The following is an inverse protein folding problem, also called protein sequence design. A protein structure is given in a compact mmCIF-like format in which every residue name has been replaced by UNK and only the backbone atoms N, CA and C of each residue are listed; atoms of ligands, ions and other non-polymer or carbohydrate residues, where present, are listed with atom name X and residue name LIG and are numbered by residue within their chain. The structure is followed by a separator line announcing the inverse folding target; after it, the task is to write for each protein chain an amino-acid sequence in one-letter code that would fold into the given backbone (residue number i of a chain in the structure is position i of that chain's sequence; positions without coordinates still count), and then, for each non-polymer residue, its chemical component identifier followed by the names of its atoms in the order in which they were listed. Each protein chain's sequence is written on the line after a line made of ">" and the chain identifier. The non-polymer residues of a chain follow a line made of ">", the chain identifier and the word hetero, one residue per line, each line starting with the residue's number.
data_IF_357541943414
#
_entry.id   IF_357541943414
#
_cell.length_a   1.000
_cell.length_b   1.000
_cell.length_c   1.000
_cell.angle_alpha   90.00
_cell.angle_beta   90.00
_cell.angle_gamma   90.00
#
_symmetry.space_group_name_H-M   'P 1'
#
loop_
_entity.id
_entity.type
_entity.pdbx_description
1 polymer ?
#
# COMPACT_ATOMS: atom_id res chain seq x y z
N UNK A 1 4.59 -7.14 5.88
CA UNK A 1 5.83 -7.54 5.91
C UNK A 1 7.19 -6.63 6.22
N UNK A 2 7.22 -5.53 6.00
CA UNK A 2 8.43 -4.93 6.44
C UNK A 2 8.61 -4.92 8.06
N UNK A 3 7.58 -4.23 8.39
CA UNK A 3 7.19 -4.16 9.60
C UNK A 3 6.80 -5.45 10.59
N UNK A 4 6.46 -6.28 9.80
CA UNK A 4 5.88 -7.66 10.62
C UNK A 4 6.63 -8.45 10.91
N UNK A 5 8.15 -8.81 11.27
CA UNK A 5 9.49 -9.06 12.20
C UNK A 5 9.67 -8.07 13.06
N UNK A 6 9.46 -7.10 13.08
CA UNK A 6 9.96 -5.82 13.86
C UNK A 6 8.56 -6.02 15.01
N UNK A 7 7.28 -6.02 15.20
CA UNK A 7 6.53 -6.20 15.62
C UNK A 7 6.26 -7.19 16.30
N UNK A 8 6.79 -8.69 15.59
CA UNK A 8 6.83 -10.01 15.98
C UNK A 8 8.23 -9.96 17.56
N UNK A 9 9.20 -9.51 16.99
CA UNK A 9 10.21 -9.27 17.91
C UNK A 9 10.27 -8.21 18.94
N UNK A 10 9.46 -7.23 18.60
CA UNK A 10 9.24 -6.10 20.08
C UNK A 10 8.13 -7.13 20.65
N UNK A 11 6.93 -7.85 19.97
CA UNK A 11 6.59 -8.54 21.07
C UNK A 11 7.31 -9.49 22.00
N UNK A 12 7.87 -10.58 21.56
CA UNK A 12 9.01 -11.32 21.97
C UNK A 12 9.86 -10.42 23.26
N UNK A 13 9.91 -9.34 23.10
CA UNK A 13 10.84 -8.37 23.96
C UNK A 13 10.26 -8.27 24.78
N UNK A 14 9.03 -8.11 25.10
CA UNK A 14 8.03 -7.50 26.37
C UNK A 14 7.51 -8.70 26.78
N UNK A 15 7.09 -9.64 26.00
CA UNK A 15 6.54 -10.62 27.07
C UNK A 15 7.69 -11.66 27.86
N UNK A 16 9.29 -11.13 27.35
CA UNK A 16 9.97 -12.05 27.65
C UNK A 16 10.30 -11.03 29.47
N UNK A 17 10.48 -9.26 28.72
CA UNK A 17 10.68 -8.41 29.66
C UNK A 17 9.68 -8.26 30.51
N UNK A 18 8.57 -8.56 30.71
CA UNK A 18 7.36 -8.03 31.42
C UNK A 18 6.76 -9.60 32.22
N UNK A 19 7.19 -10.97 32.07
CA UNK A 19 7.28 -11.99 32.16
C UNK A 19 5.74 -12.29 31.84
N UNK A 20 4.77 -11.73 31.62
CA UNK A 20 3.62 -11.51 30.91
C UNK A 20 3.05 -12.56 30.07
N UNK A 21 2.83 -13.67 29.90
CA UNK A 21 2.55 -14.65 28.97
C UNK A 21 0.88 -15.00 29.08
N UNK A 22 0.39 -14.47 29.50
CA UNK A 22 -1.24 -14.45 29.62
C UNK A 22 -1.64 -13.77 28.75
N UNK A 23 -0.81 -12.71 28.05
CA UNK A 23 -1.59 -11.62 27.05
C UNK A 23 -1.09 -12.58 25.89
N UNK A 24 -0.40 -13.58 25.50
CA UNK A 24 -0.11 -13.93 24.41
C UNK A 24 -1.53 -14.62 23.78
N UNK A 25 -2.66 -15.00 24.51
CA UNK A 25 -3.46 -14.86 23.73
C UNK A 25 -4.53 -13.86 23.01
N UNK A 26 -4.72 -12.73 23.49
CA UNK A 26 -4.84 -11.54 23.05
C UNK A 26 -3.98 -10.95 22.15
N UNK A 27 -2.74 -11.00 22.03
CA UNK A 27 -1.55 -10.93 21.24
C UNK A 27 -2.17 -11.93 19.88
N UNK A 28 -2.54 -13.04 20.17
CA UNK A 28 -3.20 -13.69 18.98
C UNK A 28 -4.25 -13.40 18.60
N UNK A 29 -5.44 -12.80 19.26
CA UNK A 29 -6.78 -12.35 18.72
C UNK A 29 -6.24 -11.09 18.08
N UNK A 30 -5.13 -9.97 18.85
CA UNK A 30 -5.27 -9.48 17.55
C UNK A 30 -4.56 -9.26 16.31
N UNK A 31 -3.27 -9.84 16.96
CA UNK A 31 -2.84 -10.62 15.04
C UNK A 31 -4.25 -10.58 13.90
N UNK A 32 -4.52 -12.06 14.36
CA UNK A 32 -5.59 -12.83 13.54
C UNK A 32 -6.59 -11.65 12.81
N UNK A 33 -6.74 -10.57 14.16
CA UNK A 33 -7.88 -9.49 13.70
C UNK A 33 -7.33 -8.67 13.11
N UNK A 34 -6.02 -8.00 13.13
CA UNK A 34 -5.15 -7.51 12.46
C UNK A 34 -5.58 -8.03 10.81
N UNK A 35 -5.25 -9.01 10.53
CA UNK A 35 -5.02 -10.15 9.27
C UNK A 35 -6.86 -10.04 8.57
N UNK A 36 -7.48 -9.97 9.39
CA UNK A 36 -9.06 -10.19 8.67
C UNK A 36 -9.19 -8.79 8.42
N UNK A 37 -9.20 -7.79 9.03
CA UNK A 37 -9.00 -6.26 8.53
C UNK A 37 -8.50 -6.23 7.41
N UNK A 38 -7.56 -6.46 6.74
CA UNK A 38 -6.73 -6.38 5.51
C UNK A 38 -7.26 -7.90 4.81
N UNK A 39 -7.66 -8.38 5.17
CA UNK A 39 -7.98 -10.17 4.39
C UNK A 39 -8.67 -9.49 3.06
N UNK A 40 -9.57 -8.67 2.60
CA UNK A 40 -10.22 -8.57 1.01
C UNK A 40 -9.24 -7.93 -0.09
N UNK A 41 -8.02 -7.69 0.36
CA UNK A 41 -6.80 -7.63 -0.27
C UNK A 41 -5.49 -8.86 0.13
N UNK A 42 -5.62 -8.96 0.81
CA UNK A 42 -4.03 -9.75 1.39
C UNK A 42 -4.31 -10.81 0.94
N UNK A 43 -5.27 -11.71 1.26
CA UNK A 43 -6.25 -13.03 0.63
C UNK A 43 -6.05 -13.04 -0.87
N UNK A 44 -6.70 -12.17 -1.63
CA UNK A 44 -6.69 -12.22 -2.96
C UNK A 44 -5.21 -12.29 -3.42
N UNK A 45 -4.69 -11.54 -3.04
CA UNK A 45 -2.95 -11.52 -3.41
C UNK A 45 -2.27 -12.55 -2.94
N UNK A 46 -2.34 -13.39 -1.81
CA UNK A 46 -1.71 -14.84 -1.96
C UNK A 46 -2.64 -16.15 -2.88
N UNK A 47 -3.66 -15.42 -2.89
CA UNK A 47 -4.10 -16.84 -3.51
C UNK A 47 -4.25 -17.56 -4.75
N UNK A 48 -4.52 -15.75 -5.83
CA UNK A 48 -4.57 -15.73 -6.64
C UNK A 48 -3.58 -14.90 -7.51
N UNK A 49 -2.49 -14.55 -6.64
CA UNK A 49 -1.60 -14.04 -7.55
C UNK A 49 -0.70 -14.82 -9.13
N UNK A 50 -0.93 -16.36 -9.50
CA UNK A 50 -0.85 -16.88 -10.34
C UNK A 50 -1.65 -16.91 -11.31
N UNK A 51 -2.68 -15.58 -11.10
CA UNK A 51 -3.62 -15.75 -11.94
C UNK A 51 -3.09 -14.05 -13.28
N UNK A 52 -1.83 -13.59 -12.94
CA UNK A 52 -1.12 -12.34 -13.22
C UNK A 52 0.61 -12.56 -13.47
N UNK A 53 0.78 -12.30 -13.92
CA UNK A 53 2.17 -11.99 -14.36
C UNK A 53 2.77 -11.14 -13.42
N UNK A 54 3.11 -11.62 -11.96
CA UNK A 54 3.72 -10.80 -11.28
C UNK A 54 5.27 -11.34 -10.79
N UNK A 55 6.56 -11.84 -11.53
CA UNK A 55 7.35 -12.29 -11.83
C UNK A 55 8.03 -11.00 -12.89
N UNK A 56 7.04 -9.88 -13.31
CA UNK A 56 7.73 -9.01 -13.65
C UNK A 56 7.88 -7.65 -13.10
N UNK A 57 7.64 -7.92 -11.43
CA UNK A 57 7.33 -7.17 -10.28
C UNK A 57 8.87 -7.38 -9.89
N UNK A 58 9.58 -7.97 -10.62
CA UNK A 58 11.06 -8.22 -9.45
C UNK A 58 12.12 -8.19 -10.44
N UNK A 59 12.10 -8.04 -11.79
CA UNK A 59 12.87 -7.64 -12.95
C UNK A 59 13.07 -6.31 -13.82
N UNK A 60 14.00 -6.26 -14.51
CA UNK A 60 14.03 -4.88 -15.54
C UNK A 60 14.31 -3.74 -14.19
N UNK A 61 13.55 -2.86 -14.30
CA UNK A 61 13.98 -1.51 -13.27
C UNK A 61 13.06 -1.87 -11.54
N UNK A 62 12.15 -3.19 -11.57
CA UNK A 62 12.11 -3.31 -10.24
C UNK A 62 13.16 -4.44 -9.52
N UNK A 63 14.47 -4.56 -10.34
CA UNK A 63 15.39 -5.34 -10.11
C UNK A 63 15.99 -4.48 -8.57
N UNK A 64 15.83 -4.71 -7.52
CA UNK A 64 16.73 -4.51 -6.30
C UNK A 64 18.02 -3.75 -6.36
N UNK A 65 18.64 -4.82 -6.56
CA UNK A 65 20.14 -4.42 -6.93
C UNK A 65 20.68 -2.86 -8.04
N UNK A 66 19.71 -2.31 -8.13
CA UNK A 66 19.93 -1.36 -8.55
C UNK A 66 19.11 -0.22 -7.61
N UNK A 67 18.79 -0.43 -6.93
CA UNK A 67 17.87 0.98 -5.62
C UNK A 67 18.64 0.48 -4.45
N UNK A 68 19.86 0.63 -4.64
CA UNK A 68 20.48 0.75 -2.85
C UNK A 68 21.25 1.97 -2.66
N UNK A 69 20.77 2.56 -1.38
CA UNK A 69 21.17 3.87 -0.99
C UNK A 69 22.47 3.90 -0.77
N UNK A 70 23.43 4.76 -0.92
CA UNK A 70 24.94 5.18 -0.07
C UNK A 70 24.86 5.95 0.67
N UNK A 71 26.17 5.67 0.86
CA UNK A 71 26.39 6.11 2.67
C UNK A 71 26.26 8.27 2.90
N UNK A 72 26.56 8.67 1.52
CA UNK A 72 26.01 10.28 1.23
C UNK A 72 24.44 10.59 1.02
N UNK A 73 24.01 9.55 0.42
CA UNK A 73 22.97 9.88 0.42
C UNK A 73 21.95 9.45 1.81
N UNK A 74 21.88 8.83 2.59
CA UNK A 74 21.46 8.20 3.60
C UNK A 74 22.26 9.31 4.75
N UNK A 75 23.03 9.56 4.89
CA UNK A 75 23.77 10.85 6.52
C UNK A 75 24.18 12.15 5.81
N UNK A 76 24.32 12.16 4.96
CA UNK A 76 24.70 13.57 4.01
C UNK A 76 24.05 14.45 3.64
N UNK A 77 23.88 13.81 2.30
CA UNK A 77 23.14 14.48 1.28
C UNK A 77 21.81 15.14 1.75
N UNK A 78 21.23 16.40 1.09
CA UNK A 78 20.02 16.99 0.94
C UNK A 78 19.18 16.87 -0.64
N UNK A 79 19.89 16.20 -0.88
CA UNK A 79 19.33 16.22 -2.87
C UNK A 79 18.05 15.67 -2.39
N UNK A 80 17.17 16.49 -3.20
CA UNK A 80 15.33 16.54 -3.48
C UNK A 80 15.03 16.63 -4.76
N UNK A 81 14.53 16.21 -5.68
CA UNK A 81 14.14 16.02 -7.11
C UNK A 81 12.54 15.00 -6.69
N UNK A 82 12.20 15.26 -7.75
CA UNK A 82 10.84 14.66 -8.84
C UNK A 82 11.57 13.17 -9.74
N UNK A 83 12.56 12.99 -9.26
CA UNK A 83 12.83 11.29 -10.08
C UNK A 83 12.65 9.71 -9.67
N UNK A 84 13.01 8.96 -10.41
CA UNK A 84 12.66 7.75 -9.74
C UNK A 84 14.04 7.31 -9.05
N UNK A 85 14.10 6.31 -8.78
CA UNK A 85 14.89 5.65 -7.77
C UNK A 85 15.64 5.03 -9.01
N UNK A 86 16.90 5.04 -9.04
CA UNK A 86 18.40 4.21 -10.46
C UNK A 86 19.55 3.59 -9.82
N UNK A 87 19.82 3.58 -11.05
CA UNK A 87 21.49 2.59 -10.24
C UNK A 87 22.69 3.48 -10.01
N UNK A 88 23.25 3.79 -9.09
CA UNK A 88 24.00 4.35 -8.43
C UNK A 88 23.64 5.73 -7.70
N UNK A 89 24.60 6.69 -7.40
CA UNK A 89 24.22 7.75 -5.93
C UNK A 89 23.35 8.57 -7.18
N UNK A 90 23.17 8.82 -8.39
CA UNK A 90 22.29 9.33 -9.16
C UNK A 90 20.61 9.55 -9.18
N UNK A 91 20.35 8.96 -7.69
CA UNK A 91 18.58 8.74 -7.85
C UNK A 91 18.08 10.30 -8.31
N UNK A 92 17.07 10.61 -8.52
CA UNK A 92 15.98 11.71 -8.60
C UNK A 92 14.80 11.58 -7.55
N UNK A 93 15.37 10.93 -6.36
CA UNK A 93 14.59 11.44 -4.90
C UNK A 93 15.67 10.97 -3.98
N UNK A 94 15.34 11.39 -2.74
CA UNK A 94 15.70 11.68 -1.42
C UNK A 94 15.65 9.98 -0.80
N UNK A 95 16.74 9.83 -0.26
CA UNK A 95 16.86 8.82 0.20
C UNK A 95 17.32 8.95 2.18
N UNK A 96 17.24 10.51 2.86
CA UNK A 96 18.07 11.03 3.76
C UNK A 96 17.13 10.58 5.22
N UNK A 97 17.74 10.16 5.76
CA UNK A 97 17.45 9.75 7.15
C UNK A 97 17.09 10.56 8.04
N UNK A 98 18.04 11.89 7.76
CA UNK A 98 17.84 13.47 8.29
C UNK A 98 18.78 13.54 10.08
N UNK A 99 19.68 14.72 9.45
CA UNK A 99 20.51 15.32 10.25
C UNK A 99 20.13 14.87 11.78
N UNK A 100 18.94 15.42 12.29
CA UNK A 100 18.42 15.58 13.91
C UNK A 100 18.08 13.89 13.46
N UNK A 101 17.50 13.29 12.98
CA UNK A 101 17.13 12.00 13.45
C UNK A 101 18.53 11.12 13.97
N UNK A 102 19.24 11.15 12.82
CA UNK A 102 20.85 10.56 13.17
C UNK A 102 21.47 10.70 14.57
N UNK A 103 21.40 12.20 14.51
CA UNK A 103 21.89 12.86 15.78
C UNK A 103 21.04 12.71 16.90
N UNK A 104 20.15 12.78 16.99
CA UNK A 104 19.10 11.72 18.27
C UNK A 104 19.43 10.19 18.36
N UNK A 105 19.46 9.45 17.73
CA UNK A 105 19.96 7.89 17.64
C UNK A 105 21.20 7.82 18.78
N UNK A 106 22.71 9.03 17.77
CA UNK A 106 23.66 9.38 18.21
C UNK A 106 23.47 9.20 20.18
N UNK A 107 23.22 10.14 20.31
CA UNK A 107 22.31 11.10 21.76
C UNK A 107 21.91 9.62 22.22
N UNK A 108 21.22 8.56 21.92
CA UNK A 108 20.35 8.11 22.69
C UNK A 108 21.01 6.82 22.60
N UNK A 109 22.59 6.76 22.02
CA UNK A 109 23.04 5.94 22.84
C UNK A 109 24.22 5.92 23.94
N UNK A 110 24.42 7.28 23.50
CA UNK A 110 25.37 7.46 24.69
C UNK A 110 24.78 7.85 26.23
N UNK A 111 22.80 7.75 26.06
CA UNK A 111 22.28 8.08 27.05
C UNK A 111 22.03 5.98 27.77
N UNK A 112 22.66 5.01 27.26
CA UNK A 112 22.29 3.98 27.43
C UNK A 112 22.51 3.33 28.68
N UNK A 113 23.65 3.62 29.07
CA UNK A 113 24.31 3.59 29.77
C UNK A 113 23.37 4.10 31.56
N UNK A 114 23.26 5.55 31.18
CA UNK A 114 22.40 6.44 32.20
C UNK A 114 20.82 5.39 32.25
N UNK A 115 20.24 4.96 30.78
CA UNK A 115 19.18 4.27 30.65
C UNK A 115 19.06 2.89 31.77
N UNK A 116 20.25 2.16 31.78
CA UNK A 116 20.59 0.75 32.33
C UNK A 116 20.74 1.08 33.94
N UNK A 117 21.51 1.85 34.97
CA UNK A 117 21.23 2.32 36.01
C UNK A 117 20.43 2.87 36.65
N UNK A 118 19.74 4.43 35.79
CA UNK A 118 18.41 4.55 36.50
C UNK A 118 17.18 4.29 36.06
N UNK A 119 17.25 3.71 34.65
CA UNK A 119 15.59 3.41 34.18
C UNK A 119 15.29 2.35 33.34
N UNK A 120 15.89 1.22 33.91
CA UNK A 120 15.63 0.04 33.81
C UNK A 120 14.52 -0.51 32.36
N UNK A 121 13.41 -0.55 32.62
CA UNK A 121 12.22 -0.23 31.95
C UNK A 121 12.46 0.23 30.31
N UNK A 122 13.28 1.44 30.74
CA UNK A 122 13.33 2.20 28.96
C UNK A 122 14.64 1.91 27.81
N UNK A 123 15.59 1.23 29.08
CA UNK A 123 17.18 0.59 28.47
C UNK A 123 16.70 -0.85 27.19
N UNK A 124 16.19 -1.80 27.67
CA UNK A 124 15.93 -2.54 26.81
C UNK A 124 14.86 -2.00 25.35
N UNK A 125 14.01 -1.73 25.41
CA UNK A 125 12.94 -0.92 24.55
C UNK A 125 14.33 -0.04 23.50
N UNK A 126 15.23 0.71 24.35
CA UNK A 126 16.21 1.38 23.68
C UNK A 126 17.21 1.05 23.15
N UNK A 127 17.73 -0.15 23.40
CA UNK A 127 18.46 -1.11 23.20
C UNK A 127 18.39 -1.66 21.71
N UNK A 128 17.08 -2.34 22.09
CA UNK A 128 16.33 -3.10 20.75
C UNK A 128 16.03 -1.52 19.70
N UNK A 129 15.53 -1.10 19.86
CA UNK A 129 15.67 0.17 18.53
C UNK A 129 16.79 0.68 18.09
N UNK A 130 17.54 0.71 18.90
CA UNK A 130 18.90 1.46 18.42
C UNK A 130 19.70 -0.13 17.57
N UNK A 131 19.88 -0.86 17.97
CA UNK A 131 20.23 -2.24 16.82
C UNK A 131 19.26 -2.85 16.00
N UNK A 132 17.43 -2.65 15.83
CA UNK A 132 17.05 -2.66 14.70
C UNK A 132 17.41 -1.12 13.89
N UNK A 133 17.62 -0.32 14.03
CA UNK A 133 17.70 0.96 13.45
C UNK A 133 18.79 0.80 12.52
N UNK A 134 20.40 0.71 12.87
CA UNK A 134 21.07 0.24 12.47
C UNK A 134 21.50 -0.94 11.14
N UNK A 135 20.37 -2.02 11.50
CA UNK A 135 20.27 -3.46 11.09
C UNK A 135 19.41 -2.57 9.72
N UNK A 136 18.32 -2.19 9.90
CA UNK A 136 17.24 -1.58 8.85
C UNK A 136 18.27 -0.63 8.13
N UNK A 137 18.98 0.50 8.50
CA UNK A 137 19.94 0.83 7.59
C UNK A 137 21.12 0.39 7.06
N UNK A 138 21.46 -0.81 7.46
CA UNK A 138 22.30 -1.68 6.65
C UNK A 138 21.80 -2.08 5.44
N UNK A 139 20.47 -2.67 6.17
CA UNK A 139 19.94 -3.63 4.32
C UNK A 139 19.06 -2.62 3.72
N UNK A 140 19.50 -1.22 3.77
CA UNK A 140 19.18 -0.17 2.48
C UNK A 140 20.92 -0.14 1.91
N UNK A 141 21.30 -0.53 1.98
CA UNK A 141 22.94 -0.49 1.31
C UNK A 141 23.25 -1.32 1.06
N UNK A 142 23.97 -0.93 -0.44
CA UNK A 142 24.47 -2.30 -1.14
C UNK A 142 25.35 -3.19 -0.60
N UNK A 143 26.20 -2.59 0.58
CA UNK A 143 27.03 -4.22 1.33
C UNK A 143 25.70 -5.09 1.78
N UNK A 144 24.57 -4.96 2.02
CA UNK A 144 23.66 -5.75 2.50
C UNK A 144 23.44 -6.63 1.52
N UNK A 145 23.65 -6.39 0.06
CA UNK A 145 23.03 -7.66 -1.15
C UNK A 145 23.49 -9.36 -0.86
N UNK A 146 24.49 -9.74 0.14
CA UNK A 146 24.30 -11.19 0.40
C UNK A 146 23.23 -11.70 0.96
N UNK A 147 22.32 -10.32 2.16
CA UNK A 147 21.14 -10.98 2.46
C UNK A 147 19.94 -10.73 1.79
N UNK A 148 19.98 -9.95 0.56
CA UNK A 148 19.01 -9.77 -0.27
C UNK A 148 19.01 -11.12 -1.62
N UNK A 149 20.63 -11.40 -1.84
CA UNK A 149 20.33 -12.77 -2.77
C UNK A 149 20.09 -13.25 -2.41
N UNK A 150 20.74 -14.03 -0.90
CA UNK A 150 19.83 -15.20 -0.17
C UNK A 150 18.56 -15.79 0.21
N UNK A 151 18.05 -14.28 0.41
CA UNK A 151 16.41 -14.02 0.79
C UNK A 151 15.73 -13.73 -0.22
N UNK A 152 14.85 -14.61 -0.85
CA UNK A 152 13.27 -15.09 -2.38
C UNK A 152 13.04 -13.43 -1.66
N UNK A 153 12.27 -13.49 -0.41
CA UNK A 153 11.12 -12.83 0.22
C UNK A 153 11.34 -11.15 0.54
N UNK A 154 12.59 -10.96 0.38
CA UNK A 154 13.25 -9.43 0.46
C UNK A 154 13.29 -8.94 -0.74
N UNK A 155 13.28 -9.73 -2.18
CA UNK A 155 13.10 -9.45 -3.27
C UNK A 155 12.26 -8.45 -3.80
N UNK A 156 11.06 -9.25 -3.59
CA UNK A 156 9.60 -9.03 -3.82
C UNK A 156 9.48 -7.15 -2.89
N UNK A 157 10.63 -6.54 -2.07
CA UNK A 157 10.31 -5.49 -1.28
C UNK A 157 10.93 -4.79 -2.54
N UNK A 158 11.53 -4.75 -3.98
CA UNK A 158 12.02 -4.42 -5.45
C UNK A 158 12.96 -3.05 -4.65
N UNK A 159 12.59 -2.57 -3.32
CA UNK A 159 13.39 -1.12 -3.39
C UNK A 159 14.19 -1.57 -1.56
N UNK A 160 15.51 -1.20 -1.79
CA UNK A 160 15.90 -1.61 -0.37
C UNK A 160 15.76 -0.26 0.72
N UNK A 161 15.80 0.92 -0.25
CA UNK A 161 15.50 2.10 0.36
C UNK A 161 14.14 2.29 1.59
N UNK A 162 13.25 1.07 1.02
CA UNK A 162 11.63 0.59 1.52
C UNK A 162 12.24 0.70 3.07
N UNK A 163 13.24 0.10 3.70
CA UNK A 163 13.37 0.21 4.99
C UNK A 163 13.82 1.19 5.76
N UNK A 164 14.21 1.86 5.48
CA UNK A 164 13.81 3.62 5.57
C UNK A 164 12.80 4.14 6.30
N UNK A 165 11.77 3.81 6.18
CA UNK A 165 10.35 3.90 7.00
C UNK A 165 10.61 3.12 8.30
N UNK A 166 11.41 1.75 8.59
CA UNK A 166 11.81 1.47 9.90
C UNK A 166 13.06 2.44 10.25
N UNK A 167 13.40 2.73 9.32
CA UNK A 167 14.54 3.53 10.42
C UNK A 167 14.33 4.63 10.73
N UNK A 168 13.20 5.42 10.05
CA UNK A 168 12.80 6.65 10.40
C UNK A 168 11.46 6.33 11.99
N UNK A 169 11.15 5.37 11.67
CA UNK A 169 10.37 4.53 13.02
C UNK A 169 10.97 4.63 14.23
N UNK A 170 12.47 4.11 13.89
CA UNK A 170 13.46 3.93 15.23
C UNK A 170 14.13 4.85 15.07
N UNK A 171 14.54 5.95 14.80
CA UNK A 171 14.95 6.92 15.12
C UNK A 171 13.82 7.70 15.71
N UNK A 172 12.70 7.78 15.41
CA UNK A 172 11.69 8.72 16.26
C UNK A 172 11.59 8.32 17.17
N UNK A 173 11.65 6.73 17.70
CA UNK A 173 10.58 6.33 19.02
C UNK A 173 12.73 6.27 20.17
N UNK A 174 13.66 6.27 19.43
CA UNK A 174 14.96 6.42 19.85
C UNK A 174 14.37 8.02 20.58
N UNK A 175 14.16 9.42 19.51
CA UNK A 175 14.40 10.32 20.30
C UNK A 175 13.43 10.34 21.36
N UNK A 176 12.35 9.73 21.34
CA UNK A 176 11.15 9.40 22.52
C UNK A 176 11.67 9.33 23.73
N UNK A 177 12.36 8.32 23.30
CA UNK A 177 13.26 7.38 24.73
C UNK A 177 13.83 9.13 25.80
N UNK A 178 14.62 9.90 24.82
CA UNK A 178 15.31 10.57 25.67
C UNK A 178 14.39 11.44 26.15
N UNK A 179 13.30 12.37 25.52
CA UNK A 179 11.98 13.02 26.37
C UNK A 179 11.25 12.35 27.56
N UNK A 180 11.12 11.46 27.22
CA UNK A 180 10.40 10.54 28.27
C UNK A 180 11.15 10.24 29.53
N UNK A 181 12.91 10.51 29.74
CA UNK A 181 13.64 10.54 30.68
C UNK A 181 13.09 11.36 31.92
N UNK A 182 13.03 12.68 31.56
CA UNK A 182 13.21 14.06 32.16
C UNK A 182 11.85 14.91 31.49
N UNK A 183 10.93 15.27 32.71
CA UNK A 183 9.72 15.92 32.38
C UNK A 183 10.12 17.50 32.73
N UNK A 184 11.42 17.65 32.92
CA UNK A 184 11.48 19.60 33.05
C UNK A 184 11.58 20.23 32.11
N UNK A 185 10.77 21.53 32.19
CA UNK A 185 10.63 22.38 31.32
C UNK A 185 11.76 22.27 30.17
N UNK A 186 12.65 22.75 30.43
CA UNK A 186 13.82 22.38 29.55
C UNK A 186 13.99 21.35 28.23
N UNK A 187 13.22 19.88 28.50
CA UNK A 187 13.05 18.67 27.68
C UNK A 187 12.15 18.88 26.82
N UNK A 188 11.11 19.96 27.74
CA UNK A 188 9.52 19.98 26.55
C UNK A 188 10.00 21.41 25.64
N UNK A 189 10.76 22.27 26.21
CA UNK A 189 11.74 23.27 24.98
C UNK A 189 12.33 22.55 23.82
N UNK A 190 13.58 21.89 24.44
CA UNK A 190 14.49 21.05 23.33
C UNK A 190 13.04 20.22 22.33
N UNK A 191 12.13 19.59 23.01
CA UNK A 191 11.69 18.99 21.97
C UNK A 191 10.68 19.68 21.03
N UNK A 192 10.61 21.38 21.41
CA UNK A 192 9.76 22.41 20.75
C UNK A 192 10.64 22.76 19.01
N UNK A 193 11.88 22.95 20.59
CA UNK A 193 12.75 23.66 19.06
C UNK A 193 13.03 22.10 18.19
N UNK A 194 13.31 21.05 18.42
CA UNK A 194 13.59 20.16 17.66
C UNK A 194 12.59 19.86 16.76
N UNK A 195 11.35 19.59 16.82
CA UNK A 195 10.03 19.73 16.14
C UNK A 195 9.85 20.72 14.97
N UNK A 196 10.38 22.31 15.57
CA UNK A 196 10.69 23.22 14.60
C UNK A 196 11.51 23.50 13.87
N UNK A 197 12.29 22.98 14.47
CA UNK A 197 13.99 22.56 13.11
C UNK A 197 13.76 21.51 12.16
N UNK A 198 12.62 20.15 12.33
CA UNK A 198 12.62 19.15 11.94
C UNK A 198 12.06 19.85 10.95
N UNK A 199 10.90 20.64 10.76
CA UNK A 199 9.65 21.17 10.04
C UNK A 199 10.94 22.21 9.26
N UNK A 200 11.38 23.40 9.74
CA UNK A 200 12.42 24.30 9.12
C UNK A 200 13.17 23.09 8.22
N UNK A 201 14.12 21.89 8.33
CA UNK A 201 14.91 21.43 7.60
C UNK A 201 14.11 20.48 6.69
N UNK A 202 12.45 19.97 6.59
CA UNK A 202 12.12 19.31 5.45
C UNK A 202 11.47 20.14 4.72
N UNK A 203 11.05 21.23 4.71
CA UNK A 203 10.28 22.10 4.15
C UNK A 203 10.56 21.95 2.60
N UNK A 204 11.95 21.93 2.06
CA UNK A 204 12.71 21.99 0.83
C UNK A 204 11.90 20.57 0.04
N UNK A 205 11.83 19.67 1.07
CA UNK A 205 11.06 18.30 0.56
C UNK A 205 9.65 18.81 -0.08
N UNK A 206 9.17 19.63 0.35
CA UNK A 206 7.50 20.10 -0.08
C UNK A 206 7.39 21.38 -0.96
N UNK A 207 8.38 20.64 -1.93
CA UNK A 207 7.87 22.07 -3.58
C UNK A 207 7.53 21.14 -4.07
N UNK A 208 6.64 22.14 -5.40
CA UNK A 208 5.66 21.17 -6.02
C UNK A 208 6.74 21.71 -7.33
N UNK A 209 6.43 20.15 -8.41
CA UNK A 209 7.55 20.59 -9.29
C UNK A 209 6.82 21.31 -10.38
N UNK A 210 5.53 21.03 -10.77
CA UNK A 210 4.64 22.12 -11.45
C UNK A 210 3.68 21.88 -11.50
N UNK A 211 2.62 23.12 -11.58
CA UNK A 211 1.07 22.87 -11.54
C UNK A 211 0.44 22.80 -12.66
N UNK A 212 -0.27 21.87 -13.16
CA UNK A 212 -1.26 21.46 -14.36
C UNK A 212 -2.17 22.30 -14.50
N UNK A 213 -2.56 22.95 -15.13
CA UNK A 213 -3.97 23.09 -15.66
C UNK A 213 -4.36 22.36 -16.60
N UNK A 214 -4.96 21.47 -16.55
CA UNK A 214 -5.59 20.74 -17.33
C UNK A 214 -6.63 20.44 -17.08
N UNK A 215 -7.60 20.01 -17.49
CA UNK A 215 -9.53 19.69 -17.52
C UNK A 215 -9.39 18.16 -17.77
N UNK A 216 -10.36 17.67 -17.12
CA UNK A 216 -10.72 16.08 -16.97
C UNK A 216 -10.43 15.55 -18.44
N UNK A 217 -11.43 16.35 -19.18
CA UNK A 217 -11.30 16.36 -21.24
C UNK A 217 -9.90 16.06 -21.09
N UNK A 218 -8.98 17.00 -21.14
CA UNK A 218 -7.84 17.15 -22.12
C UNK A 218 -6.94 15.78 -21.05
N UNK A 219 -7.26 15.37 -20.11
CA UNK A 219 -6.41 14.81 -18.96
C UNK A 219 -6.07 13.49 -19.74
N UNK A 220 -7.73 12.89 -20.17
CA UNK A 220 -8.34 11.64 -20.56
C UNK A 220 -8.46 11.87 -22.24
N UNK A 221 -7.25 12.20 -22.73
CA UNK A 221 -7.19 12.75 -24.32
C UNK A 221 -5.96 12.45 -24.63
N UNK A 222 -5.62 12.38 -26.02
CA UNK A 222 -4.29 12.16 -26.42
C UNK A 222 -2.91 11.92 -26.09
N UNK A 223 -2.26 12.17 -26.06
CA UNK A 223 -0.64 11.34 -25.30
C UNK A 223 -0.88 11.29 -23.97
N UNK A 224 -1.58 12.07 -23.24
CA UNK A 224 -1.74 11.95 -21.63
C UNK A 224 -2.77 10.52 -21.22
N UNK A 225 -3.21 10.43 -22.30
CA UNK A 225 -4.35 9.52 -21.89
C UNK A 225 -3.74 7.92 -22.11
N UNK A 226 -2.91 8.00 -23.45
CA UNK A 226 -2.03 7.02 -24.03
C UNK A 226 -0.89 6.70 -22.79
N UNK A 227 -0.33 7.63 -22.51
CA UNK A 227 0.55 7.63 -21.27
C UNK A 227 0.03 6.92 -20.06
N UNK A 228 -1.01 7.44 -19.56
CA UNK A 228 -2.02 6.66 -18.44
C UNK A 228 -2.33 5.12 -18.56
N UNK A 229 -2.67 5.00 -19.67
CA UNK A 229 -3.25 3.51 -20.00
C UNK A 229 -1.73 2.83 -20.58
N UNK A 230 -1.00 3.57 -20.42
CA UNK A 230 0.48 2.00 -20.63
C UNK A 230 1.43 2.16 -19.89
N UNK A 231 1.17 2.86 -18.54
CA UNK A 231 1.69 2.94 -17.70
C UNK A 231 1.62 1.85 -17.06
N UNK A 232 2.85 1.10 -16.47
CA UNK A 232 2.30 -0.01 -16.14
C UNK A 232 2.34 -1.04 -16.65
N UNK A 233 1.93 -0.97 -17.75
CA UNK A 233 1.54 -2.40 -18.69
C UNK A 233 1.56 -3.65 -18.53
N UNK A 234 3.01 -3.91 -17.85
CA UNK A 234 4.05 -4.83 -17.63
C UNK A 234 3.32 -5.39 -16.14
N UNK A 235 2.23 -4.91 -14.97
CA UNK A 235 2.20 -4.87 -14.17
C UNK A 235 1.02 -5.51 -13.75
N UNK A 236 1.07 -6.59 -13.24
CA UNK A 236 -0.10 -7.57 -13.05
C UNK A 236 -0.88 -8.11 -14.40
N UNK A 237 -0.90 -7.87 -15.85
CA UNK A 237 -1.30 -8.47 -16.82
C UNK A 237 -1.69 -9.95 -16.44
N UNK A 238 -2.93 -10.16 -16.84
CA UNK A 238 -3.37 -11.72 -16.78
C UNK A 238 -2.72 -12.68 -17.51
N UNK A 239 -2.29 -13.96 -16.62
CA UNK A 239 -1.44 -15.41 -17.94
C UNK A 239 -2.19 -15.85 -19.00
N UNK A 240 -3.69 -15.22 -19.41
CA UNK A 240 -3.84 -15.90 -20.55
C UNK A 240 -3.28 -14.75 -21.77
N UNK A 241 -2.92 -13.43 -21.47
CA UNK A 241 -2.26 -12.30 -21.84
C UNK A 241 -0.81 -12.06 -22.00
N UNK A 242 -0.20 -13.26 -23.25
CA UNK A 242 0.87 -13.09 -23.37
C UNK A 242 2.00 -12.18 -23.64
N UNK A 243 1.56 -10.93 -24.10
CA UNK A 243 2.17 -9.48 -24.00
C UNK A 243 1.49 -8.13 -24.16
N UNK A 244 1.73 -7.13 -22.78
CA UNK A 244 0.86 -5.99 -23.49
C UNK A 244 0.78 -5.59 -24.84
N UNK A 245 -0.10 -4.90 -25.12
CA UNK A 245 -0.30 -4.24 -26.62
C UNK A 245 0.66 -3.06 -26.56
N UNK A 246 1.43 -2.84 -27.94
CA UNK A 246 2.47 -2.09 -28.31
C UNK A 246 1.65 -1.08 -28.83
N UNK A 247 -0.09 -0.77 -28.52
CA UNK A 247 -0.39 0.56 -28.89
C UNK A 247 -1.89 0.66 -28.26
N UNK A 248 -2.41 1.60 -27.92
CA UNK A 248 -3.60 1.31 -27.17
C UNK A 248 -4.67 1.25 -28.60
N UNK A 249 -5.69 0.70 -28.08
CA UNK A 249 -7.22 0.41 -28.46
C UNK A 249 -7.80 1.36 -29.41
N UNK A 250 -8.28 1.45 -30.57
CA UNK A 250 -9.08 2.04 -31.33
C UNK A 250 -10.66 2.71 -30.32
N UNK A 251 -10.70 1.46 -29.72
CA UNK A 251 -11.78 2.04 -28.70
C UNK A 251 -12.35 0.43 -28.12
N UNK A 252 -13.15 0.48 -27.02
CA UNK A 252 -13.29 -0.21 -26.07
C UNK A 252 -13.91 -1.94 -26.60
N UNK A 253 -15.06 -1.47 -28.12
CA UNK A 253 -15.12 -2.98 -28.32
C UNK A 253 -14.68 -2.52 -29.80
N UNK A 254 -14.33 -3.79 -30.59
CA UNK A 254 -14.42 -3.69 -32.29
C UNK A 254 -15.05 -5.30 -32.98
N UNK A 255 -15.04 -4.57 -34.18
CA UNK A 255 -15.59 -5.46 -35.04
C UNK A 255 -14.75 -6.45 -35.52
N UNK A 256 -14.37 -7.76 -35.80
CA UNK A 256 -13.38 -8.57 -36.26
C UNK A 256 -13.59 -8.95 -37.51
N UNK A 257 -14.73 -9.77 -37.43
CA UNK A 257 -15.24 -10.50 -38.57
C UNK A 257 -17.08 -10.14 -39.07
N UNK A 258 -17.18 -10.34 -39.82
CA UNK A 258 -19.13 -9.76 -39.64
C UNK A 258 -19.28 -8.16 -40.43
N UNK A 259 -20.78 -7.92 -39.92
CA UNK A 259 -21.13 -6.52 -40.59
C UNK A 259 -22.22 -6.15 -38.95
N UNK A 260 -21.45 -5.51 -37.93
CA UNK A 260 -22.43 -5.25 -37.03
C UNK A 260 -21.81 -3.60 -36.73
N UNK A 261 -22.84 -3.08 -36.12
CA UNK A 261 -22.91 -1.51 -35.49
C UNK A 261 -22.72 -1.82 -33.99
N UNK A 262 -21.92 -1.74 -33.26
CA UNK A 262 -21.91 -0.94 -32.17
C UNK A 262 -22.62 0.14 -31.48
N UNK A 263 -23.20 0.28 -30.46
CA UNK A 263 -24.36 1.67 -30.13
C UNK A 263 -23.98 1.40 -28.77
N UNK A 264 -25.03 2.60 -27.98
CA UNK A 264 -24.82 2.93 -26.54
C UNK A 264 -24.07 2.02 -25.52
N UNK A 265 -22.57 2.65 -26.03
CA UNK A 265 -22.16 2.06 -24.94
C UNK A 265 -21.47 2.89 -23.65
N UNK A 266 -21.38 1.92 -22.92
CA UNK A 266 -21.02 2.40 -21.43
C UNK A 266 -20.41 1.37 -20.75
N UNK A 267 -19.08 1.94 -20.34
CA UNK A 267 -18.05 0.67 -19.49
C UNK A 267 -17.87 1.68 -18.03
N UNK A 268 -17.49 0.53 -17.25
CA UNK A 268 -17.04 0.55 -15.74
C UNK A 268 -15.45 0.09 -15.65
N UNK A 269 -14.56 0.03 -14.68
CA UNK A 269 -13.47 -0.66 -13.56
C UNK A 269 -13.87 -2.21 -14.29
N UNK A 270 -15.14 -2.88 -14.01
CA UNK A 270 -15.86 -4.20 -13.95
C UNK A 270 -16.64 -4.62 -14.94
N UNK A 271 -16.91 -3.80 -15.68
CA UNK A 271 -18.55 -4.13 -16.92
C UNK A 271 -18.09 -3.22 -18.36
N UNK A 272 -18.71 -3.89 -19.20
CA UNK A 272 -19.17 -2.92 -20.19
C UNK A 272 -20.38 -3.54 -21.00
N UNK A 273 -21.24 -2.53 -21.46
CA UNK A 273 -22.57 -2.69 -21.62
C UNK A 273 -22.82 -1.88 -23.20
N UNK A 274 -22.86 -2.83 -24.17
CA UNK A 274 -23.45 -2.05 -25.25
C UNK A 274 -24.22 -3.00 -26.04
N UNK A 275 -25.02 -1.98 -26.82
CA UNK A 275 -25.87 -2.87 -28.07
C UNK A 275 -25.68 -2.93 -29.20
N UNK A 276 -25.58 -4.26 -29.97
CA UNK A 276 -25.20 -4.66 -31.20
C UNK A 276 -26.39 -4.42 -32.20
N UNK A 277 -25.90 -4.02 -33.50
CA UNK A 277 -27.04 -4.27 -34.84
C UNK A 277 -26.11 -4.92 -35.28
N UNK A 278 -26.25 -6.21 -35.54
CA UNK A 278 -25.22 -7.11 -36.63
C UNK A 278 -26.23 -7.27 -37.80
N UNK A 279 -25.99 -7.08 -38.78
CA UNK A 279 -26.48 -7.55 -40.17
C UNK A 279 -26.44 -9.58 -40.36
N UNK A 280 -25.07 -10.01 -39.94
CA UNK A 280 -24.91 -11.23 -39.93
C UNK A 280 -24.28 -11.81 -38.57
N UNK A 281 -24.21 -12.98 -38.67
CA UNK A 281 -22.95 -13.45 -37.32
C UNK A 281 -21.83 -12.68 -37.34
N UNK A 282 -21.58 -12.07 -36.58
CA UNK A 282 -20.52 -11.32 -36.17
C UNK A 282 -19.20 -11.48 -35.24
N UNK A 283 -18.33 -11.67 -35.51
CA UNK A 283 -17.55 -12.02 -34.23
C UNK A 283 -16.62 -10.41 -33.65
N UNK A 284 -16.66 -10.27 -32.46
CA UNK A 284 -17.01 -9.03 -31.48
C UNK A 284 -15.70 -9.54 -30.68
N UNK A 285 -14.88 -7.97 -30.72
CA UNK A 285 -14.09 -8.11 -29.76
C UNK A 285 -13.84 -6.93 -28.65
N UNK A 286 -13.91 -7.41 -27.07
CA UNK A 286 -14.12 -6.71 -26.57
C UNK A 286 -12.50 -6.19 -26.08
N UNK A 287 -12.23 -4.89 -26.30
CA UNK A 287 -10.73 -4.64 -25.16
C UNK A 287 -10.22 -4.42 -23.95
N UNK A 288 -10.71 -5.86 -23.37
CA UNK A 288 -10.56 -5.85 -22.21
C UNK A 288 -9.57 -7.80 -22.05
N UNK A 289 -8.72 -7.82 -21.33
CA UNK A 289 -7.81 -8.65 -21.54
C UNK A 289 -8.89 -10.18 -20.75
N UNK A 290 -8.84 -11.30 -21.27
CA UNK A 290 -9.45 -12.49 -20.60
C UNK A 290 -9.10 -12.72 -19.24
N UNK A 291 -9.41 -12.04 -18.37
CA UNK A 291 -8.81 -12.78 -16.67
C UNK A 291 -9.80 -13.82 -16.42
N UNK A 292 -9.97 -14.42 -15.31
CA UNK A 292 -10.92 -15.46 -14.95
C UNK A 292 -11.92 -14.48 -14.21
N UNK A 293 -13.24 -15.54 -15.16
CA UNK A 293 -14.38 -14.96 -13.91
C UNK A 293 -14.65 -13.89 -15.13
N UNK A 294 -14.66 -13.41 -16.02
CA UNK A 294 -15.30 -12.53 -16.93
C UNK A 294 -16.60 -13.30 -17.34
N UNK A 295 -17.74 -13.04 -17.27
CA UNK A 295 -19.24 -13.46 -17.98
C UNK A 295 -19.50 -12.73 -19.10
N UNK A 296 -19.49 -12.96 -20.53
CA UNK A 296 -20.55 -12.27 -21.49
C UNK A 296 -21.72 -12.89 -21.64
N UNK A 297 -23.01 -12.11 -21.60
CA UNK A 297 -24.18 -12.21 -21.77
C UNK A 297 -24.46 -11.63 -22.91
N UNK A 298 -25.84 -12.37 -23.74
CA UNK A 298 -26.34 -11.42 -24.86
C UNK A 298 -27.97 -11.32 -24.57
N UNK A 299 -28.07 -10.40 -24.56
CA UNK A 299 -30.18 -10.62 -24.18
C UNK A 299 -30.14 -11.35 -22.89
N UNK A 300 -29.11 -11.31 -21.86
CA UNK A 300 -29.23 -11.99 -20.71
C UNK A 300 -28.90 -13.65 -20.38
N UNK A 301 -28.44 -13.82 -21.42
CA UNK A 301 -28.29 -15.19 -21.49
C UNK A 301 -26.72 -15.27 -21.76
N UNK A 302 -26.22 -16.35 -21.10
CA UNK A 302 -24.23 -16.60 -20.72
C UNK A 302 -24.59 -17.47 -22.14
N UNK A 303 -23.02 -16.27 -22.57
CA UNK A 303 -22.25 -16.85 -24.08
C UNK A 303 -20.85 -16.87 -24.00
N UNK A 304 -20.56 -18.28 -24.37
CA UNK A 304 -19.04 -18.58 -24.24
C UNK A 304 -18.19 -17.71 -25.09
N UNK A 305 -17.41 -17.09 -23.91
CA UNK A 305 -16.14 -16.63 -25.23
C UNK A 305 -15.17 -17.31 -25.14
N UNK A 306 -13.84 -16.21 -26.05
CA UNK A 306 -12.65 -16.93 -26.36
C UNK A 306 -12.06 -16.01 -26.47
N UNK A 307 -10.52 -15.86 -26.40
CA UNK A 307 -9.55 -15.24 -26.03
C UNK A 307 -8.78 -14.97 -27.67
N UNK A 308 -8.09 -13.82 -27.65
CA UNK A 308 -7.72 -13.62 -28.90
C UNK A 308 -6.11 -14.12 -28.90
N UNK A 309 -5.56 -14.56 -29.82
CA UNK A 309 -4.84 -15.30 -29.91
C UNK A 309 -2.84 -13.93 -29.60
N UNK A 310 -3.30 -12.98 -29.88
CA UNK A 310 -1.75 -12.19 -29.64
C UNK A 310 -2.13 -11.48 -28.55
N UNK A 311 -2.93 -10.63 -27.66
CA UNK A 311 -2.89 -10.22 -26.26
C UNK A 311 -4.06 -10.77 -25.61
N UNK A 312 -4.91 -11.65 -25.67
CA UNK A 312 -5.20 -11.96 -24.88
C UNK A 312 -6.96 -11.89 -24.51
N UNK A 313 -7.49 -11.17 -25.63
CA UNK A 313 -8.42 -10.22 -24.88
C UNK A 313 -9.95 -11.08 -25.49
N UNK A 314 -11.08 -10.77 -24.76
CA UNK A 314 -11.99 -11.21 -24.67
C UNK A 314 -12.70 -11.25 -26.29
N UNK A 315 -12.95 -12.58 -26.60
CA UNK A 315 -14.10 -12.30 -28.20
C UNK A 315 -14.80 -13.48 -28.09
N UNK A 316 -15.84 -12.69 -28.65
CA UNK A 316 -17.25 -13.75 -28.87
C UNK A 316 -17.98 -13.44 -29.42
N UNK A 317 -18.86 -14.35 -30.46
CA UNK A 317 -20.04 -13.94 -31.22
C UNK A 317 -21.20 -13.42 -30.98
N UNK A 318 -21.83 -12.84 -32.03
CA UNK A 318 -23.24 -12.17 -31.80
C UNK A 318 -23.81 -12.51 -32.80
N UNK A 319 -25.09 -13.11 -32.94
CA UNK A 319 -25.82 -13.91 -33.65
C UNK A 319 -26.16 -12.41 -34.90
N UNK A 320 -26.94 -12.57 -35.84
CA UNK A 320 -27.98 -11.75 -36.75
C UNK A 320 -28.85 -11.14 -35.94
N UNK A 321 -28.50 -9.85 -35.70
CA UNK A 321 -30.21 -9.14 -35.30
C UNK A 321 -29.71 -8.01 -34.29
N UNK A 322 -30.29 -7.43 -33.48
CA UNK A 322 -30.12 -6.34 -32.81
C UNK A 322 -30.34 -7.24 -31.30
N UNK A 323 -29.04 -7.10 -30.37
CA UNK A 323 -28.59 -7.60 -29.59
C UNK A 323 -28.32 -6.88 -28.42
N UNK A 324 -28.63 -6.72 -26.75
CA UNK A 324 -27.75 -6.13 -25.65
C UNK A 324 -26.93 -7.14 -25.20
N UNK A 325 -25.44 -6.55 -24.90
CA UNK A 325 -24.56 -7.36 -24.72
C UNK A 325 -23.66 -6.71 -23.80
N UNK A 326 -23.61 -7.40 -22.87
CA UNK A 326 -23.12 -6.99 -21.22
C UNK A 326 -21.79 -8.14 -21.05
N UNK A 327 -20.79 -7.48 -20.77
CA UNK A 327 -19.37 -8.16 -19.94
C UNK A 327 -19.43 -7.70 -18.46
N UNK A 328 -19.17 -8.85 -17.45
CA UNK A 328 -19.08 -8.71 -16.37
C UNK A 328 -17.76 -9.49 -15.63
N UNK A 329 -16.85 -8.79 -15.02
CA UNK A 329 -15.87 -9.40 -14.38
C UNK A 329 -16.71 -10.23 -12.79
N UNK A 330 -17.02 -11.36 -12.25
CA UNK A 330 -17.33 -11.51 -10.93
C UNK A 330 -15.93 -11.90 -10.73
N UNK A 331 -16.61 -11.60 -9.02
CA UNK A 331 -15.55 -12.16 -7.89
C UNK A 331 -15.68 -13.75 -7.72
N UNK A 332 -14.23 -14.30 -7.49
CA UNK A 332 -13.74 -15.60 -6.91
C UNK A 332 -14.21 -15.70 -5.82
N UNK A 333 -14.90 -17.15 -5.85
CA UNK A 333 -15.22 -17.60 -4.36
C UNK A 333 -13.69 -17.02 -3.22
N UNK A 334 -12.64 -17.01 -3.15
CA UNK A 334 -11.60 -16.74 -2.31
C UNK A 334 -12.03 -14.61 -2.19
N UNK A 335 -12.04 -13.83 -2.79
CA UNK A 335 -12.68 -12.84 -3.15
C UNK A 335 -14.02 -12.10 -2.33
N UNK A 336 -15.01 -13.31 -2.48
CA UNK A 336 -16.12 -13.12 -1.92
C UNK A 336 -15.98 -13.35 -0.32
N UNK A 337 -15.25 -14.55 0.33
CA UNK A 337 -15.01 -14.41 1.45
C UNK A 337 -14.03 -13.72 1.96
N UNK A 338 -13.05 -13.37 1.81
CA UNK A 338 -11.90 -12.23 1.76
C UNK A 338 -12.90 -10.76 1.76
N UNK A 339 -13.87 -10.13 0.90
CA UNK A 339 -14.53 -9.67 1.33
C UNK A 339 -15.28 -9.27 2.54
N UNK A 340 -16.15 -10.47 3.18
CA UNK A 340 -16.94 -10.36 3.64
C UNK A 340 -16.42 -10.75 5.39
N UNK A 341 -15.12 -11.61 5.23
CA UNK A 341 -14.00 -11.46 6.38
C UNK A 341 -13.66 -10.38 7.30
N UNK A 342 -13.11 -9.72 5.82
CA UNK A 342 -12.65 -7.82 6.30
C UNK A 342 -14.11 -7.56 6.59
N UNK A 343 -15.08 -7.42 5.91
CA UNK A 343 -16.62 -6.39 6.13
C UNK A 343 -16.68 -6.93 7.79
N UNK A 344 -17.02 -8.02 8.00
CA UNK A 344 -17.40 -8.40 9.71
C UNK A 344 -15.76 -7.81 10.72
N UNK A 345 -14.84 -7.94 10.42
CA UNK A 345 -14.09 -7.53 10.98
C UNK A 345 -14.35 -6.23 11.41
N UNK A 346 -14.35 -5.05 10.45
CA UNK A 346 -14.46 -3.69 10.29
C UNK A 346 -15.73 -3.36 11.13
N UNK A 347 -16.75 -4.36 10.86
CA UNK A 347 -18.06 -4.01 11.47
C UNK A 347 -17.95 -4.04 13.02
N UNK A 348 -17.20 -4.99 13.87
CA UNK A 348 -17.24 -5.29 15.14
C UNK A 348 -16.07 -4.35 15.39
N UNK A 349 -14.99 -3.72 15.13
CA UNK A 349 -14.49 -2.29 15.15
C UNK A 349 -14.95 -1.36 15.63
N UNK A 350 -16.32 -1.41 14.64
CA UNK A 350 -17.41 0.04 14.57
C UNK A 350 -18.05 -0.11 16.07
N UNK A 351 -18.64 -1.55 16.02
CA UNK A 351 -19.49 -2.21 16.96
C UNK A 351 -18.72 -1.96 18.81
N UNK A 352 -17.86 -2.49 18.67
CA UNK A 352 -16.73 -1.94 20.04
C UNK A 352 -17.15 -0.52 20.20
N UNK A 353 -16.42 0.25 19.21
CA UNK A 353 -16.37 1.65 19.66
C UNK A 353 -17.79 2.10 20.47
N UNK A 354 -18.54 1.61 19.14
CA UNK A 354 -20.20 1.94 19.35
C UNK A 354 -20.34 1.68 20.97
N UNK A 355 -20.34 0.86 21.27
CA UNK A 355 -20.73 0.32 22.56
C UNK A 355 -20.27 0.69 23.70
N UNK A 356 -18.90 1.22 23.33
CA UNK A 356 -17.64 1.80 24.12
C UNK A 356 -18.01 3.45 24.68
N UNK A 357 -19.08 3.94 23.74
CA UNK A 357 -19.44 5.22 23.34
C UNK A 357 -20.67 5.44 24.33
N UNK A 358 -21.55 4.25 23.65
CA UNK A 358 -22.68 4.27 24.55
C UNK A 358 -22.54 4.27 25.87
N UNK A 359 -21.81 3.18 26.51
CA UNK A 359 -21.35 2.75 28.13
C UNK A 359 -21.02 4.31 28.83
N UNK A 360 -19.96 5.08 27.64
CA UNK A 360 -19.69 6.52 28.01
C UNK A 360 -20.43 7.72 28.57
N UNK A 361 -21.44 7.48 27.62
CA UNK A 361 -22.60 8.61 27.95
C UNK A 361 -23.49 8.41 29.03
N UNK A 362 -23.97 6.90 29.21
CA UNK A 362 -24.47 6.21 29.79
C UNK A 362 -24.04 6.76 31.44
N UNK A 363 -22.51 6.72 31.59
CA UNK A 363 -22.20 7.11 33.20
C UNK A 363 -21.85 8.27 32.96
N UNK A 364 -22.15 9.00 32.63
CA UNK A 364 -22.57 10.79 32.70
C UNK A 364 -23.13 10.91 34.04
N UNK A 365 -22.62 11.58 34.93
CA UNK A 365 -23.97 12.11 36.03
C UNK A 365 -25.22 13.02 35.62
N UNK A 366 -26.06 12.81 35.79
CA UNK A 366 -27.19 13.50 35.12
C UNK A 366 -27.14 15.02 36.17
N UNK A 367 -26.64 16.07 35.56
CA UNK A 367 -26.52 17.48 35.95
C UNK A 367 -28.03 17.49 36.41
N UNK A 368 -28.42 16.87 37.92
CA UNK A 368 -29.83 17.86 38.78
C UNK A 368 -29.56 18.90 38.56
N UNK A 369 -30.57 19.62 37.66
CA UNK A 369 -30.81 21.39 37.89
C UNK A 369 -30.94 21.65 39.30
N UNK A 370 -30.65 23.01 39.61
CA UNK A 370 -30.40 23.27 41.00
C UNK A 370 -31.75 23.79 41.23
N UNK A 371 -32.41 22.89 42.55
CA UNK A 371 -34.00 23.21 42.64
C UNK A 371 -33.97 24.63 43.43
N UNK A 372 -34.31 25.48 42.74
CA UNK A 372 -34.49 26.94 43.49
C UNK A 372 -35.28 26.61 44.80
N UNK A 373 -34.77 26.81 46.02
CA UNK A 373 -35.18 27.40 47.16
C UNK A 373 -35.67 28.32 46.52
N UNK A 374 -37.51 28.60 47.09
CA UNK A 374 -37.64 30.21 47.13
C UNK A 374 -38.05 29.77 48.56
N UNK A 375 -37.38 31.13 48.95
CA UNK A 375 -37.24 31.34 50.56
C UNK A 375 -38.41 32.54 50.76
N UNK A 376 -39.58 31.97 50.93
CA UNK A 376 -40.81 32.98 51.74
C UNK A 376 -40.08 33.74 52.68
#
# INVERSE_FOLDING_TARGET
>A
MIFSPLVFLWTVLFLFSTKNFVRIAKLIVALFWGLSLAAFFSLPVLFEKQLVHVETLTIGYFNFLAHFADLNQLFISRFWGYGASTWGPEDGMSFQIGWLHWGMVVLAFFLLPIFFAKKRHLFWPTLFSFLVFWLVAFMTHLRSNFLWSKIEILQWLQFPWRFLALVIFCASFLSGAIFVFNKKLIFTIFAIVLVVAVIFLNQEFFRVEKRLYISDKEKFSGKDWQLQITAGIFDYLPKSAPKPPGKPPSGPVEVLRGEALIVNLASSSASLNFKVEAQKESEIRANIFDFPNWQVTIDGKEVSHQKDSELGRITFLVPAGTHQVFLKLENTKIRIFSNYLSLFAWLAVIFFFLAKLRNSLLSLPFRRKPRNRLKT
#
